data_IF_547877938648
#
_entry.id   IF_547877938648
#
_cell.length_a   1.000
_cell.length_b   1.000
_cell.length_c   1.000
_cell.angle_alpha   90.00
_cell.angle_beta   90.00
_cell.angle_gamma   90.00
#
_symmetry.space_group_name_H-M   'P 1'
#
loop_
_entity.id
_entity.type
_entity.pdbx_description
1 polymer ?
#
# COMPACT_ATOMS: atom_id res chain seq x y z
N UNK A 1 10.40 0.28 0.07
CA UNK A 1 10.97 -0.96 0.70
C UNK A 1 9.64 -1.56 0.61
N UNK A 2 9.21 -2.82 0.51
CA UNK A 2 8.09 -3.76 0.30
C UNK A 2 7.34 -3.74 1.69
N UNK A 3 5.97 -3.26 1.62
CA UNK A 3 5.14 -3.05 2.73
C UNK A 3 4.01 -4.63 2.59
N UNK A 4 4.34 -5.35 4.05
CA UNK A 4 3.36 -6.60 3.97
C UNK A 4 2.07 -6.36 4.77
N UNK A 5 0.94 -6.70 4.88
CA UNK A 5 0.06 -6.62 5.92
C UNK A 5 -0.08 -8.41 6.40
N UNK A 6 0.53 -8.73 7.49
CA UNK A 6 0.32 -10.18 7.82
C UNK A 6 -0.97 -10.12 9.30
N UNK A 7 -1.76 -10.55 8.56
CA UNK A 7 -3.21 -11.29 8.85
C UNK A 7 -3.49 -12.55 10.03
N UNK A 8 -3.05 -12.68 11.46
CA UNK A 8 -3.26 -14.26 12.18
C UNK A 8 -2.82 -13.65 13.11
N UNK A 9 -3.75 -14.69 13.67
CA UNK A 9 -4.66 -14.72 15.24
C UNK A 9 -3.65 -15.47 16.53
N UNK A 10 -2.80 -16.15 15.93
CA UNK A 10 -1.59 -16.96 16.89
C UNK A 10 -0.67 -15.36 16.90
N UNK A 11 -0.44 -15.71 18.29
CA UNK A 11 0.42 -14.22 18.71
C UNK A 11 1.96 -14.89 18.25
N UNK A 12 2.52 -16.15 18.95
CA UNK A 12 3.64 -16.63 18.70
C UNK A 12 3.75 -16.80 17.36
N UNK A 13 3.38 -17.15 16.82
CA UNK A 13 3.39 -17.23 15.15
C UNK A 13 3.61 -16.19 14.27
N UNK A 14 2.49 -15.13 14.65
CA UNK A 14 2.71 -13.77 14.10
C UNK A 14 3.39 -12.75 14.18
N UNK A 15 3.62 -13.12 15.70
CA UNK A 15 5.16 -12.27 16.19
C UNK A 15 6.54 -12.51 15.48
N UNK A 16 6.73 -14.32 15.36
CA UNK A 16 8.11 -14.79 14.78
C UNK A 16 7.81 -14.29 13.01
N UNK A 17 6.66 -14.25 12.12
CA UNK A 17 6.69 -13.73 10.52
C UNK A 17 7.11 -12.73 10.95
N UNK A 18 6.31 -11.73 11.73
CA UNK A 18 6.87 -10.33 11.63
C UNK A 18 8.23 -9.79 11.84
N UNK A 19 8.70 -10.74 13.07
CA UNK A 19 10.70 -10.34 13.19
C UNK A 19 11.30 -10.53 11.50
N UNK A 20 10.71 -12.20 11.32
CA UNK A 20 11.60 -12.66 10.29
C UNK A 20 11.60 -11.95 8.81
N UNK A 21 10.39 -11.74 8.36
CA UNK A 21 9.73 -10.62 7.18
C UNK A 21 10.55 -9.67 7.37
N UNK A 22 10.76 -9.07 8.71
CA UNK A 22 11.39 -7.69 8.61
C UNK A 22 12.95 -7.40 8.66
N UNK A 23 13.45 -8.61 9.34
CA UNK A 23 15.19 -8.84 8.88
C UNK A 23 15.43 -9.52 7.58
N UNK A 24 14.55 -10.03 6.30
CA UNK A 24 14.52 -9.52 5.14
C UNK A 24 14.23 -8.32 4.11
N UNK A 25 14.28 -7.57 5.09
CA UNK A 25 13.98 -6.07 4.50
C UNK A 25 12.41 -5.77 4.25
N UNK A 26 11.41 -6.57 4.59
CA UNK A 26 10.33 -5.87 4.24
C UNK A 26 9.83 -5.01 5.31
N UNK A 27 8.72 -4.36 5.25
CA UNK A 27 8.33 -3.01 5.87
C UNK A 27 6.66 -3.84 6.83
N UNK A 28 6.72 -4.65 7.92
CA UNK A 28 5.75 -5.52 8.11
C UNK A 28 4.41 -4.68 9.16
N UNK A 29 3.46 -4.93 8.80
CA UNK A 29 2.59 -4.89 9.94
C UNK A 29 1.54 -6.21 10.31
N UNK A 30 1.33 -6.57 11.40
CA UNK A 30 0.80 -7.37 11.75
C UNK A 30 -0.36 -7.19 12.59
N UNK A 31 -1.80 -8.04 12.10
CA UNK A 31 -2.92 -7.80 12.94
C UNK A 31 -3.67 -8.90 13.05
N UNK A 32 -4.16 -9.20 14.00
CA UNK A 32 -4.92 -10.57 14.89
C UNK A 32 -6.31 -10.51 14.11
N UNK A 33 -7.28 -9.89 13.62
CA UNK A 33 -8.27 -9.92 13.39
C UNK A 33 -8.63 -9.14 11.86
N UNK A 34 -9.50 -10.03 11.04
CA UNK A 34 -10.34 -9.73 9.51
C UNK A 34 -10.58 -7.78 10.09
N UNK A 35 -11.08 -7.42 10.73
CA UNK A 35 -11.44 -5.79 10.86
C UNK A 35 -10.43 -4.76 11.06
N UNK A 36 -9.48 -5.60 11.83
CA UNK A 36 -8.14 -4.77 11.83
C UNK A 36 -7.66 -4.80 10.60
N UNK A 37 -7.52 -6.03 10.01
CA UNK A 37 -7.34 -5.97 8.33
C UNK A 37 -7.86 -5.08 7.69
N UNK A 38 -9.42 -5.24 7.51
CA UNK A 38 -9.98 -3.91 6.68
C UNK A 38 -9.43 -2.52 7.20
N UNK A 39 -9.15 -2.52 8.56
CA UNK A 39 -8.64 -1.07 8.65
C UNK A 39 -7.25 0.00 8.33
N UNK A 40 -6.68 -1.81 8.58
CA UNK A 40 -5.49 -0.95 7.86
C UNK A 40 -4.55 -1.46 6.30
N UNK A 41 -5.59 -1.96 5.44
CA UNK A 41 -6.02 -2.01 4.11
C UNK A 41 -6.67 -0.33 3.97
N UNK A 42 -6.96 0.60 4.26
CA UNK A 42 -7.75 1.77 4.18
C UNK A 42 -6.83 2.67 4.69
N UNK A 43 -5.70 2.38 5.32
CA UNK A 43 -4.77 3.56 5.77
C UNK A 43 -3.70 3.24 4.88
N UNK A 44 -3.39 2.41 4.24
CA UNK A 44 -2.16 2.57 3.61
C UNK A 44 -2.00 1.73 2.12
N UNK A 45 -0.73 1.60 1.36
CA UNK A 45 -0.96 1.05 0.15
C UNK A 45 0.04 -0.32 0.92
N UNK A 46 -0.61 -1.52 0.56
CA UNK A 46 0.50 -2.95 0.32
C UNK A 46 0.70 -3.58 -0.62
N UNK A 47 2.16 -3.94 -0.59
CA UNK A 47 2.30 -5.09 -1.64
C UNK A 47 2.13 -6.91 -1.70
N UNK A 48 1.68 -7.19 -0.54
CA UNK A 48 1.33 -7.94 -0.41
C UNK A 48 0.35 -8.20 0.81
N UNK A 49 -0.50 -9.12 0.92
CA UNK A 49 -0.99 -9.53 2.30
C UNK A 49 -1.20 -11.14 2.66
N UNK A 50 -0.55 -11.09 3.97
CA UNK A 50 -0.11 -12.77 3.81
C UNK A 50 -1.74 -12.80 5.04
N UNK A 51 -2.23 -14.19 4.63
CA UNK A 51 -3.61 -14.20 5.49
C UNK A 51 -3.59 -15.74 5.85
N UNK A 52 -4.00 -15.78 6.97
CA UNK A 52 -4.77 -16.81 7.98
C UNK A 52 -6.29 -16.62 7.47
N UNK A 53 -6.76 -17.79 6.83
CA UNK A 53 -7.84 -18.39 6.89
C UNK A 53 -9.03 -18.27 7.89
N UNK A 54 -8.64 -18.79 8.93
CA UNK A 54 -8.97 -19.19 10.78
C UNK A 54 -8.63 -17.99 11.66
N UNK A 55 -9.78 -16.67 11.17
CA UNK A 55 -9.53 -15.65 12.03
C UNK A 55 -10.68 -15.73 13.13
N UNK A 56 -10.49 -14.80 14.40
CA UNK A 56 -11.51 -15.18 15.41
C UNK A 56 -12.80 -14.61 15.23
N UNK A 57 -12.46 -13.14 14.02
CA UNK A 57 -13.93 -12.57 13.76
C UNK A 57 -14.57 -12.87 12.04
N UNK A 58 -14.45 -13.96 11.98
CA UNK A 58 -14.64 -14.35 10.31
C UNK A 58 -13.41 -14.82 9.81
N UNK A 59 -13.83 -15.42 8.35
CA UNK A 59 -13.42 -16.09 7.39
C UNK A 59 -12.17 -15.30 6.81
N UNK A 60 -10.82 -15.84 6.46
CA UNK A 60 -10.09 -15.32 5.67
C UNK A 60 -10.21 -15.12 4.52
N UNK A 61 -11.07 -15.82 3.66
CA UNK A 61 -11.47 -16.54 2.50
C UNK A 61 -12.75 -14.92 2.32
N UNK A 62 -13.17 -14.99 3.07
CA UNK A 62 -14.49 -13.87 3.04
C UNK A 62 -13.87 -11.94 2.97
N UNK A 63 -12.49 -11.65 3.73
CA UNK A 63 -11.54 -11.19 3.54
C UNK A 63 -11.03 -10.95 2.12
N UNK A 64 -9.97 -11.95 1.86
CA UNK A 64 -9.86 -11.91 0.46
C UNK A 64 -10.76 -11.41 -0.41
N UNK A 65 -11.76 -12.26 -1.02
CA UNK A 65 -13.07 -12.01 -1.67
C UNK A 65 -12.80 -9.85 -1.40
N UNK A 66 -13.11 -9.76 -0.35
CA UNK A 66 -13.31 -7.93 -0.69
C UNK A 66 -12.09 -7.48 -0.89
N UNK A 67 -10.83 -8.03 -0.38
CA UNK A 67 -9.72 -7.47 -1.03
C UNK A 67 -9.97 -7.58 -2.39
N UNK A 68 -9.53 -8.75 -3.06
CA UNK A 68 -9.80 -9.12 -4.74
C UNK A 68 -10.70 -8.12 -5.42
N UNK A 69 -12.43 -8.05 -4.99
CA UNK A 69 -12.91 -6.58 -5.38
C UNK A 69 -12.68 -5.40 -5.79
N UNK A 70 -11.87 -4.91 -4.85
CA UNK A 70 -11.28 -3.42 -4.51
C UNK A 70 -10.04 -3.17 -5.77
N UNK A 71 -9.46 -4.39 -5.30
CA UNK A 71 -7.66 -3.89 -5.71
C UNK A 71 -7.13 -5.56 -6.33
N UNK A 72 -6.04 -5.26 -7.18
CA UNK A 72 -5.01 -6.16 -7.28
C UNK A 72 -3.84 -6.70 -6.86
N UNK A 73 -4.01 -6.44 -4.93
CA UNK A 73 -3.65 -6.39 -4.24
C UNK A 73 -2.87 -7.92 -4.20
N UNK A 74 -1.83 -8.61 -4.18
CA UNK A 74 -1.67 -9.99 -4.23
C UNK A 74 -1.94 -10.69 -2.82
N UNK A 75 -2.23 -11.75 -2.40
CA UNK A 75 -2.50 -12.55 -1.44
C UNK A 75 -1.68 -14.13 -1.02
N UNK A 76 -1.22 -14.11 -0.02
CA UNK A 76 -1.18 -15.08 0.13
C UNK A 76 -1.70 -16.29 1.38
N UNK A 77 -2.40 -17.49 1.08
CA UNK A 77 -2.90 -17.98 2.24
C UNK A 77 -1.16 -18.54 3.27
N UNK A 78 -1.57 -18.84 4.72
CA UNK A 78 -1.01 -19.64 5.16
C UNK A 78 -2.22 -20.02 6.48
N UNK A 79 -1.93 -21.22 6.42
CA UNK A 79 -3.56 -21.56 7.21
C UNK A 79 -3.78 -22.69 7.43
N UNK A 80 -4.30 -23.85 8.99
CA UNK A 80 -4.58 -24.98 9.31
C UNK A 80 -5.24 -25.77 8.56
N UNK A 81 -6.34 -25.34 7.59
CA UNK A 81 -7.32 -25.56 6.53
C UNK A 81 -6.30 -25.76 5.49
N UNK A 82 -5.81 -26.79 5.36
CA UNK A 82 -4.77 -27.35 4.14
C UNK A 82 -5.83 -28.53 3.67
N UNK A 83 -6.77 -28.64 3.37
CA UNK A 83 -7.46 -29.25 2.76
C UNK A 83 -7.29 -29.28 1.20
N UNK A 84 -7.63 -30.25 0.12
CA UNK A 84 -7.50 -29.60 -1.33
C UNK A 84 -8.92 -28.82 -1.57
N UNK A 85 -9.74 -28.86 -1.13
CA UNK A 85 -10.71 -28.09 -1.53
C UNK A 85 -10.71 -26.78 -1.09
N UNK A 86 -9.90 -26.28 0.37
CA UNK A 86 -9.44 -25.06 0.78
C UNK A 86 -8.36 -24.53 0.08
N UNK A 87 -7.53 -25.19 -0.84
CA UNK A 87 -6.68 -24.63 -1.49
C UNK A 87 -7.65 -24.23 -3.36
N UNK A 88 -8.65 -24.70 -3.65
CA UNK A 88 -8.57 -24.76 -4.66
C UNK A 88 -9.67 -23.52 -4.04
N UNK A 89 -10.67 -23.09 -3.00
CA UNK A 89 -11.19 -21.82 -2.86
C UNK A 89 -10.37 -21.09 -2.89
N UNK A 90 -8.97 -20.61 -2.29
CA UNK A 90 -8.28 -20.38 -2.03
C UNK A 90 -7.64 -19.34 -3.70
N UNK A 91 -7.62 -20.36 -4.57
CA UNK A 91 -6.80 -20.12 -5.95
C UNK A 91 -7.89 -19.53 -6.64
N UNK A 92 -9.25 -20.01 -6.67
CA UNK A 92 -10.65 -19.81 -7.55
C UNK A 92 -10.94 -17.79 -6.67
N UNK A 93 -10.59 -17.77 -5.54
CA UNK A 93 -10.24 -16.41 -5.08
C UNK A 93 -9.42 -15.52 -6.35
N UNK A 94 -8.44 -16.04 -5.99
CA UNK A 94 -7.11 -15.48 -6.81
C UNK A 94 -6.02 -15.30 -6.20
N UNK A 95 -5.63 -15.89 -5.07
CA UNK A 95 -4.30 -15.93 -4.05
C UNK A 95 -3.01 -16.55 -4.87
N UNK A 96 -2.40 -15.65 -5.15
CA UNK A 96 -0.75 -16.39 -4.96
C UNK A 96 -0.43 -17.13 -4.89
N UNK A 97 -0.44 -17.55 -3.63
CA UNK A 97 0.13 -18.61 -3.03
C UNK A 97 -0.85 -18.99 -2.00
N UNK A 98 -0.45 -20.65 -1.26
CA UNK A 98 -1.36 -20.92 -0.51
C UNK A 98 -0.34 -22.51 0.69
N UNK A 99 -0.06 -22.21 1.34
CA UNK A 99 0.72 -22.46 2.55
C UNK A 99 -0.25 -23.36 3.92
N UNK A 100 0.01 -24.51 3.59
CA UNK A 100 -0.66 -25.03 4.99
C UNK A 100 0.13 -24.86 5.88
N UNK A 101 -0.50 -24.88 7.37
CA UNK A 101 0.47 -25.06 8.47
C UNK A 101 0.51 -26.72 8.89
N UNK A 102 1.28 -27.20 9.18
CA UNK A 102 2.59 -26.35 9.55
C UNK A 102 3.44 -26.68 8.20
N UNK A 103 4.61 -25.30 8.30
CA UNK A 103 5.28 -24.87 7.38
C UNK A 103 6.71 -24.43 7.68
N UNK A 104 8.06 -24.77 6.69
CA UNK A 104 8.97 -24.04 7.33
C UNK A 104 8.94 -22.87 6.83
N UNK A 105 9.55 -22.15 7.91
CA UNK A 105 9.89 -20.31 7.50
C UNK A 105 10.45 -20.28 6.57
N UNK A 106 11.82 -21.01 6.03
CA UNK A 106 12.54 -20.73 4.59
C UNK A 106 11.78 -21.11 3.37
N UNK A 107 10.00 -21.63 3.54
CA UNK A 107 9.43 -22.11 2.79
C UNK A 107 8.57 -20.87 2.31
N UNK A 108 8.10 -20.14 3.41
CA UNK A 108 7.54 -18.81 3.42
C UNK A 108 8.26 -17.74 2.83
N UNK A 109 9.28 -17.31 3.50
CA UNK A 109 10.48 -16.35 2.50
C UNK A 109 10.35 -16.71 1.03
N UNK A 110 10.73 -18.11 0.85
CA UNK A 110 11.02 -18.16 -0.92
C UNK A 110 9.51 -18.01 -1.92
N UNK A 111 8.30 -18.46 -0.82
CA UNK A 111 6.90 -17.93 -1.49
C UNK A 111 6.76 -16.86 -2.01
N UNK A 112 7.61 -15.75 -0.02
CA UNK A 112 6.95 -14.66 -0.43
C UNK A 112 7.90 -13.62 -1.84
N UNK A 113 8.95 -14.38 -2.09
CA UNK A 113 10.02 -13.53 -2.97
C UNK A 113 9.25 -13.99 -4.30
N UNK A 114 9.04 -15.18 -4.57
CA UNK A 114 8.34 -15.69 -5.75
C UNK A 114 7.14 -14.74 -6.19
N UNK A 115 6.47 -14.70 -5.19
CA UNK A 115 5.30 -13.42 -5.20
C UNK A 115 5.79 -11.98 -5.74
N UNK A 116 6.72 -11.96 -5.44
CA UNK A 116 7.23 -10.11 -5.11
C UNK A 116 8.04 -10.45 -7.23
N UNK A 117 8.66 -11.35 -7.54
CA UNK A 117 9.31 -11.56 -8.99
C UNK A 117 8.27 -12.18 -9.92
N UNK A 118 6.32 -12.31 -9.53
CA UNK A 118 5.60 -12.45 -10.43
C UNK A 118 4.86 -11.42 -10.22
N UNK A 119 4.79 -10.15 -9.29
CA UNK A 119 4.13 -9.27 -9.39
C UNK A 119 5.13 -8.19 -8.85
N UNK A 120 6.11 -7.43 -9.79
CA UNK A 120 7.20 -6.28 -9.64
C UNK A 120 6.21 -5.08 -9.05
N UNK A 121 6.48 -4.77 -8.03
CA UNK A 121 6.06 -4.06 -7.52
C UNK A 121 5.64 -2.71 -8.36
N UNK A 122 4.91 -2.21 -9.12
CA UNK A 122 5.09 -0.87 -9.82
C UNK A 122 4.14 -0.28 -8.93
N UNK A 123 4.79 0.53 -8.01
CA UNK A 123 4.16 1.10 -7.81
C UNK A 123 3.92 2.82 -8.88
N UNK A 124 3.71 2.55 -9.63
CA UNK A 124 3.45 3.38 -11.13
C UNK A 124 2.08 3.67 -11.46
N UNK A 125 1.75 5.19 -11.11
CA UNK A 125 1.25 5.71 -11.38
C UNK A 125 1.12 6.76 -12.62
N UNK A 126 0.00 6.57 -13.89
CA UNK A 126 -0.11 6.83 -14.77
C UNK A 126 -0.77 8.85 -14.18
N UNK A 127 0.21 9.38 -14.60
CA UNK A 127 -0.78 10.83 -14.78
C UNK A 127 -0.19 11.80 -15.81
N UNK A 128 -1.15 11.96 -16.54
CA UNK A 128 -1.15 13.14 -17.51
C UNK A 128 0.30 12.73 -18.49
N UNK A 129 0.51 11.45 -19.01
CA UNK A 129 1.37 11.26 -19.83
C UNK A 129 2.79 10.85 -19.12
N UNK A 130 2.44 11.48 -17.97
CA UNK A 130 4.12 11.60 -17.11
C UNK A 130 3.19 9.82 -16.22
N UNK A 131 4.92 8.91 -15.47
CA UNK A 131 4.89 8.06 -14.62
C UNK A 131 5.23 8.29 -13.41
N UNK A 132 4.88 8.42 -12.37
CA UNK A 132 5.12 8.19 -10.60
C UNK A 132 5.46 7.15 -11.09
N UNK A 133 7.12 6.95 -10.44
CA UNK A 133 7.40 5.80 -9.65
C UNK A 133 7.83 5.73 -8.30
N UNK A 134 7.10 5.55 -7.32
CA UNK A 134 6.71 5.49 -6.09
C UNK A 134 8.53 4.91 -5.07
N UNK A 135 8.78 3.83 -5.95
CA UNK A 135 10.04 3.31 -5.25
C UNK A 135 11.26 4.06 -5.84
N UNK A 136 11.22 4.36 -6.79
CA UNK A 136 12.23 5.20 -7.01
C UNK A 136 12.33 6.75 -6.79
N UNK A 137 11.21 6.81 -6.02
CA UNK A 137 11.05 8.41 -6.29
C UNK A 137 10.92 9.28 -7.46
N UNK A 138 10.43 9.10 -8.26
CA UNK A 138 11.15 9.98 -9.33
C UNK A 138 9.55 9.65 -10.29
N UNK A 139 9.58 10.82 -11.24
CA UNK A 139 8.49 11.20 -12.56
C UNK A 139 9.27 11.23 -13.43
N UNK A 140 8.37 10.54 -14.28
CA UNK A 140 9.25 9.59 -15.62
C UNK A 140 8.33 10.47 -16.24
N UNK A 141 8.84 11.76 -17.16
CA UNK A 141 7.81 12.40 -18.40
C UNK A 141 7.59 12.21 -19.52
N UNK A 142 6.75 12.45 -20.44
CA UNK A 142 6.45 11.80 -21.91
C UNK A 142 7.41 11.75 -22.61
N UNK A 143 8.59 12.37 -22.29
CA UNK A 143 9.86 12.11 -23.30
C UNK A 143 10.98 10.94 -22.87
N UNK A 144 10.84 10.84 -21.34
CA UNK A 144 11.24 9.47 -21.12
C UNK A 144 12.51 10.10 -20.05
N UNK A 145 12.63 11.73 -20.07
CA UNK A 145 13.42 11.53 -19.02
C UNK A 145 12.91 11.46 -17.48
N UNK A 146 14.12 11.56 -16.56
CA UNK A 146 13.66 11.11 -15.08
C UNK A 146 13.96 12.71 -14.57
N UNK A 147 12.98 12.42 -13.54
CA UNK A 147 12.98 13.73 -12.54
C UNK A 147 12.96 13.43 -11.46
N UNK A 148 14.15 13.65 -10.23
CA UNK A 148 13.81 13.26 -9.22
C UNK A 148 13.38 14.68 -8.09
N UNK A 149 12.34 14.42 -7.76
CA UNK A 149 12.06 15.26 -6.63
C UNK A 149 12.09 15.58 -5.52
N UNK A 150 12.57 16.64 -4.47
CA UNK A 150 13.08 16.75 -3.07
C UNK A 150 12.26 16.10 -2.55
N UNK A 151 13.04 15.51 -1.27
CA UNK A 151 12.38 14.32 -0.82
C UNK A 151 10.64 14.45 0.36
N UNK A 152 10.93 15.98 0.87
CA UNK A 152 9.72 16.13 1.12
C UNK A 152 8.42 16.21 0.55
N UNK A 153 8.84 16.90 -1.14
CA UNK A 153 7.38 17.17 -2.13
C UNK A 153 7.19 15.57 -2.59
N UNK A 154 7.87 14.54 -2.37
CA UNK A 154 7.83 13.34 -2.79
C UNK A 154 7.04 12.25 -1.77
N UNK A 155 7.18 12.97 -0.18
CA UNK A 155 6.33 12.35 0.97
C UNK A 155 5.01 13.02 0.84
N UNK A 156 4.95 14.19 0.19
CA UNK A 156 4.08 14.74 0.42
C UNK A 156 3.00 14.01 -0.43
N UNK A 157 3.51 13.57 -1.70
CA UNK A 157 3.03 13.18 -3.25
C UNK A 157 2.28 11.81 -2.65
N UNK A 158 3.10 11.38 -2.30
CA UNK A 158 3.16 9.65 -1.67
C UNK A 158 2.05 9.84 -0.24
N UNK A 159 2.13 10.74 0.54
CA UNK A 159 1.11 10.83 1.61
C UNK A 159 -0.52 11.19 1.23
N UNK A 160 -0.35 11.95 -0.09
CA UNK A 160 -1.64 12.21 -0.94
C UNK A 160 -2.25 11.33 -2.01
N UNK A 161 -1.20 10.68 -2.45
CA UNK A 161 -1.80 9.29 -2.93
C UNK A 161 -2.54 8.43 -2.10
N UNK A 162 -1.79 7.78 -1.76
CA UNK A 162 -1.78 6.67 -0.23
C UNK A 162 -3.36 7.16 0.40
N UNK A 163 -3.64 8.54 0.66
CA UNK A 163 -4.98 9.23 1.18
C UNK A 163 -5.70 8.95 0.52
N UNK A 164 -6.11 8.80 -1.00
CA UNK A 164 -6.97 8.49 -2.06
C UNK A 164 -8.07 8.25 -1.33
N UNK A 165 -9.20 8.33 -1.66
CA UNK A 165 -10.12 9.39 -2.43
C UNK A 165 -10.31 10.62 -0.84
N UNK A 166 -9.39 10.32 -0.09
CA UNK A 166 -9.67 11.08 1.56
C UNK A 166 -8.82 12.61 1.34
N UNK A 167 -9.97 13.64 1.31
CA UNK A 167 -9.04 15.03 1.53
C UNK A 167 -7.94 15.43 2.78
N UNK A 168 -6.70 15.14 2.96
CA UNK A 168 -5.70 15.79 3.76
C UNK A 168 -5.87 16.92 3.92
N UNK A 169 -6.02 17.61 5.17
CA UNK A 169 -6.25 19.16 5.44
C UNK A 169 -4.60 19.63 5.66
N UNK A 170 -4.19 20.46 5.42
CA UNK A 170 -3.03 21.27 5.30
C UNK A 170 -2.26 20.99 6.65
N UNK A 171 -3.16 20.71 8.36
CA UNK A 171 -2.14 20.25 9.10
C UNK A 171 -2.12 19.49 9.31
N UNK A 172 -2.85 18.28 9.07
CA UNK A 172 -2.20 16.46 8.61
C UNK A 172 -0.74 16.92 7.77
N UNK A 173 -1.13 17.37 6.38
CA UNK A 173 0.09 17.76 6.21
C UNK A 173 1.74 17.47 6.84
N UNK A 174 1.69 19.26 7.72
CA UNK A 174 2.20 19.47 8.22
C UNK A 174 2.56 18.51 9.26
N UNK A 175 1.68 17.86 10.48
CA UNK A 175 1.40 16.97 11.43
C UNK A 175 2.70 15.42 11.40
N UNK A 176 2.73 15.40 9.48
CA UNK A 176 2.90 14.19 9.29
C UNK A 176 4.52 14.15 8.52
N UNK A 177 4.43 15.59 7.73
CA UNK A 177 5.86 15.39 7.23
C UNK A 177 6.81 16.24 8.32
N UNK A 178 6.84 16.61 9.15
CA UNK A 178 7.37 17.80 9.68
C UNK A 178 7.01 17.23 11.61
N UNK A 179 5.95 16.54 12.28
CA UNK A 179 6.41 15.51 13.16
C UNK A 179 5.80 17.03 14.13
N UNK A 180 6.64 16.68 15.56
CA UNK A 180 6.87 18.05 16.43
C UNK A 180 7.87 19.13 16.38
N UNK A 181 8.08 18.65 15.35
CA UNK A 181 9.27 19.89 14.54
C UNK A 181 8.76 21.63 14.16
N UNK A 182 7.60 21.53 13.90
CA UNK A 182 6.59 22.78 13.68
C UNK A 182 7.64 23.36 12.47
N UNK A 183 8.66 22.59 12.02
CA UNK A 183 9.30 23.98 10.87
C UNK A 183 8.45 24.05 9.11
N UNK A 184 7.83 23.34 9.35
CA UNK A 184 6.62 23.45 8.39
C UNK A 184 5.06 24.58 8.61
N UNK A 185 5.04 24.93 7.69
CA UNK A 185 3.63 25.93 7.76
C UNK A 185 2.61 25.80 6.80
N UNK A 186 1.47 26.20 6.36
CA UNK A 186 0.76 26.27 5.61
C UNK A 186 0.89 26.84 3.97
N UNK A 187 1.80 27.81 4.23
CA UNK A 187 2.55 28.29 2.74
C UNK A 187 3.78 27.89 2.46
N UNK A 188 4.12 26.85 2.92
CA UNK A 188 4.88 25.68 2.73
C UNK A 188 4.34 24.65 1.70
N UNK A 189 3.32 24.51 2.67
CA UNK A 189 2.27 23.01 2.11
C UNK A 189 2.05 23.75 0.48
N UNK A 190 1.29 24.70 0.51
CA UNK A 190 1.13 25.42 -0.46
C UNK A 190 2.00 25.64 -1.88
N UNK A 191 2.98 25.98 -1.39
CA UNK A 191 4.26 26.02 -2.57
C UNK A 191 4.22 24.90 -2.93
N UNK A 192 4.86 23.66 -2.35
CA UNK A 192 4.80 22.17 -2.70
C UNK A 192 3.95 21.96 -3.34
N UNK A 193 2.61 22.03 -3.09
CA UNK A 193 1.42 21.76 -4.37
C UNK A 193 1.73 22.47 -5.28
N UNK A 194 2.35 23.40 -5.86
CA UNK A 194 2.10 24.21 -6.88
C UNK A 194 3.75 23.56 -7.37
N UNK A 195 4.71 23.52 -7.01
CA UNK A 195 6.08 22.59 -7.25
C UNK A 195 5.36 21.06 -7.72
N UNK A 196 4.69 20.50 -6.98
CA UNK A 196 4.29 19.42 -7.35
C UNK A 196 2.77 18.68 -9.00
N UNK A 197 2.32 20.26 -8.60
CA UNK A 197 1.44 20.41 -10.07
C UNK A 197 2.07 20.22 -11.44
N UNK A 198 3.26 21.36 -10.91
CA UNK A 198 4.29 21.48 -12.29
C UNK A 198 5.05 20.33 -12.63
N UNK A 199 5.55 19.58 -11.85
CA UNK A 199 6.03 18.11 -12.04
C UNK A 199 5.50 17.32 -12.57
N UNK A 200 4.18 17.15 -12.53
CA UNK A 200 2.89 16.30 -12.69
C UNK A 200 2.31 16.91 -14.19
N UNK A 201 2.85 18.10 -14.44
CA UNK A 201 1.80 18.69 -15.61
C UNK A 201 0.43 19.17 -15.24
N UNK A 202 0.19 18.92 -14.35
CA UNK A 202 -0.89 18.67 -13.86
C UNK A 202 -1.74 20.19 -13.65
N UNK A 203 -1.95 20.79 -15.07
CA UNK A 203 -2.61 22.28 -15.30
C UNK A 203 -3.68 22.61 -14.61
N UNK A 204 -4.39 21.88 -15.00
CA UNK A 204 -5.87 21.96 -14.52
C UNK A 204 -6.51 21.38 -13.07
N UNK A 205 -5.30 20.95 -12.09
CA UNK A 205 -5.39 20.75 -10.93
C UNK A 205 -6.37 18.82 -10.62
N UNK A 206 -6.51 18.38 -12.00
CA UNK A 206 -7.04 17.29 -11.89
C UNK A 206 -6.65 16.72 -11.49
N UNK A 207 -5.20 15.89 -11.07
CA UNK A 207 -4.71 14.88 -10.20
C UNK A 207 -4.56 15.44 -8.83
N UNK A 208 -4.43 16.52 -8.61
CA UNK A 208 -4.45 17.50 -7.12
C UNK A 208 -5.00 18.51 -7.14
N UNK A 209 -6.29 18.23 -6.22
CA UNK A 209 -7.56 18.87 -6.12
C UNK A 209 -7.66 19.87 -5.07
N UNK A 210 -8.08 21.28 -4.91
CA UNK A 210 -8.00 22.03 -3.84
C UNK A 210 -9.09 21.69 -3.64
N UNK A 211 -9.46 21.70 -1.80
CA UNK A 211 -10.98 21.42 -1.48
C UNK A 211 -10.54 22.65 -0.23
N UNK A 212 -11.29 23.87 -0.94
CA UNK A 212 -11.33 25.33 -0.56
C UNK A 212 -11.75 25.23 1.17
N UNK A 213 -10.97 25.41 1.83
CA UNK A 213 -10.72 25.42 3.37
C UNK A 213 -10.53 24.86 4.06
N UNK A 214 -10.08 23.41 3.60
CA UNK A 214 -9.79 22.11 4.09
C UNK A 214 -8.35 21.73 3.66
N UNK A 215 -7.76 21.37 2.49
CA UNK A 215 -6.81 21.06 2.02
C UNK A 215 -6.80 20.52 0.65
N UNK A 216 -5.83 19.79 0.15
CA UNK A 216 -5.58 18.52 -0.70
C UNK A 216 -6.28 16.88 -1.14
N UNK A 217 -6.53 17.13 -2.32
CA UNK A 217 -7.18 15.47 -2.64
C UNK A 217 -6.35 15.24 -3.88
N UNK A 218 -5.75 13.81 -3.77
CA UNK A 218 -5.20 13.03 -4.96
C UNK A 218 -6.81 12.79 -5.33
N UNK A 219 -6.93 13.21 -7.11
CA UNK A 219 -8.11 12.91 -7.47
C UNK A 219 -7.49 11.72 -8.83
N UNK A 220 -7.84 10.67 -9.44
CA UNK A 220 -7.57 9.72 -10.21
C UNK A 220 -8.57 10.26 -11.65
N UNK A 221 -7.69 9.39 -13.27
CA UNK A 221 -8.15 9.72 -14.42
C UNK A 221 -9.28 9.33 -14.51
N UNK A 222 -10.44 8.41 -13.63
CA UNK A 222 -11.47 7.56 -13.91
C UNK A 222 -12.43 8.58 -13.55
N UNK A 223 -12.93 9.84 -13.18
CA UNK A 223 -13.71 9.98 -12.62
C UNK A 223 -14.04 11.44 -14.05
N UNK A 224 -14.23 11.29 -15.41
CA UNK A 224 -15.19 12.29 -15.98
C UNK A 224 -16.12 11.05 -16.46
#
# INVERSE_FOLDING_TARGET
>A
MKSLLLVEDDRSLGATLQDRLALEGYRVQWVETRQRALKKLSEGLWDLIILDVGLPDGSGFELARQVKANTSLPIMFITALGTAENRLEGFEIGAEEFIPKPFHLRELLLRVKHVFERHPVRHQISCNGRMIELDSRTIVQANGQREHLPARDFELLELLITSAPRVVSRNQIIDTLWGEDKLGNQRTVDNMIVHLRQSLGDTGSKFIRSVRGVGYQWGDESED
#
